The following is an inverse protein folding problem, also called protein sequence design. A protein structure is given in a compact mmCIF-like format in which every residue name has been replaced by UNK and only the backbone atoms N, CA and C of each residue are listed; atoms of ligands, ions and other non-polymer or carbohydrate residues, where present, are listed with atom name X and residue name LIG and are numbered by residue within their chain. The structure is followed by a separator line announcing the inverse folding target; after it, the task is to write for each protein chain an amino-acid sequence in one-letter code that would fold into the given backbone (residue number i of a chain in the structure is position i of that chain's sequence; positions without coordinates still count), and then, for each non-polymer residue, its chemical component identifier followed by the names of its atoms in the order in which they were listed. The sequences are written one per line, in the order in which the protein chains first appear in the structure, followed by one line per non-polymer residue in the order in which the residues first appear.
data_IF_873895302881
#
_entry.id   IF_873895302881
#
_cell.length_a   1.000
_cell.length_b   1.000
_cell.length_c   1.000
_cell.angle_alpha   90.00
_cell.angle_beta   90.00
_cell.angle_gamma   90.00
#
_symmetry.space_group_name_H-M   'P 1'
#
loop_
_entity.id
_entity.type
_entity.pdbx_description
1 polymer ?
#
# COMPACT_ATOMS: atom_id res chain seq x y z
N UNK A 1 10.59 9.90 -1.60
CA UNK A 1 11.21 8.40 -1.37
C UNK A 1 10.91 8.02 -0.37
N UNK A 2 11.99 8.37 0.71
CA UNK A 2 11.44 7.76 2.21
C UNK A 2 9.75 7.89 2.66
N UNK A 3 9.24 8.31 1.86
CA UNK A 3 7.03 7.84 2.42
C UNK A 3 6.64 6.85 1.45
N UNK A 4 7.72 6.60 0.22
CA UNK A 4 7.28 5.95 -0.59
C UNK A 4 8.13 4.17 -0.17
N UNK A 5 9.06 4.21 -0.15
CA UNK A 5 9.54 2.83 0.59
C UNK A 5 8.99 2.64 1.86
N UNK A 6 8.87 3.60 2.35
CA UNK A 6 7.74 2.69 4.08
C UNK A 6 6.41 2.67 3.62
N UNK A 7 5.73 3.10 2.80
CA UNK A 7 4.12 2.38 2.12
C UNK A 7 4.62 1.22 1.58
N UNK A 8 5.64 0.93 1.04
CA UNK A 8 6.08 -0.53 0.42
C UNK A 8 6.41 -1.51 1.26
N UNK A 9 6.83 -1.38 2.79
CA UNK A 9 7.41 -1.99 3.63
C UNK A 9 6.18 -2.62 4.70
N UNK A 10 5.42 -1.45 4.58
CA UNK A 10 4.05 -1.72 5.58
C UNK A 10 2.96 -2.21 4.77
N UNK A 11 3.39 -2.59 3.45
CA UNK A 11 1.92 -3.50 2.80
C UNK A 11 2.35 -4.93 2.69
N UNK A 12 1.23 -5.00 2.88
CA UNK A 12 0.96 -6.76 2.86
C UNK A 12 1.50 -7.56 1.51
N UNK A 13 2.43 -8.60 1.13
CA UNK A 13 2.84 -9.36 0.02
C UNK A 13 1.55 -9.51 -0.69
N UNK A 14 1.64 -9.21 -2.07
CA UNK A 14 0.39 -9.42 -2.78
C UNK A 14 -0.49 -8.50 -2.73
N UNK A 15 -0.80 -7.58 -1.84
CA UNK A 15 -1.68 -6.72 -1.62
C UNK A 15 -1.43 -4.82 -2.95
N UNK A 16 -0.19 -4.82 -3.26
CA UNK A 16 -0.08 -3.47 -4.12
C UNK A 16 0.37 -4.39 -5.49
N UNK A 17 -0.38 -3.69 -6.77
CA UNK A 17 -0.19 -4.14 -8.11
C UNK A 17 0.26 -2.56 -8.72
N UNK A 18 1.29 -3.36 -9.88
CA UNK A 18 1.46 -1.75 -10.98
C UNK A 18 0.13 -1.14 -11.28
N UNK A 19 -0.97 -1.38 -11.19
CA UNK A 19 -2.71 -0.69 -11.36
C UNK A 19 -2.50 0.56 -10.05
N UNK A 20 -2.21 -0.16 -9.03
CA UNK A 20 -1.71 0.96 -7.98
C UNK A 20 -0.53 2.27 -7.61
N UNK A 21 0.27 2.28 -8.34
CA UNK A 21 1.55 3.17 -8.49
C UNK A 21 1.10 4.65 -8.12
N UNK A 22 -0.14 5.07 -9.04
CA UNK A 22 -0.56 6.44 -8.99
C UNK A 22 -1.26 6.81 -7.67
N UNK A 23 -1.53 5.53 -6.79
CA UNK A 23 -2.98 6.05 -5.93
C UNK A 23 -1.44 5.88 -4.60
N UNK A 24 -0.11 5.12 -4.71
CA UNK A 24 0.81 4.71 -3.47
C UNK A 24 1.46 5.96 -3.98
N UNK A 25 1.70 6.90 -4.82
CA UNK A 25 1.80 8.07 -5.24
C UNK A 25 1.83 9.40 -4.39
N UNK A 26 0.06 9.24 -4.82
CA UNK A 26 -0.29 10.20 -4.23
C UNK A 26 -0.44 10.12 -2.31
N UNK A 27 -0.32 9.05 -2.12
CA UNK A 27 -0.31 8.73 -0.50
C UNK A 27 1.35 8.91 -0.11
N UNK A 28 1.97 8.45 -0.55
CA UNK A 28 3.39 8.97 -0.63
C UNK A 28 3.83 10.56 -0.41
N UNK A 29 3.37 11.23 -1.40
CA UNK A 29 3.06 13.09 -1.42
C UNK A 29 2.36 13.29 0.01
N UNK A 30 1.53 13.21 -0.24
CA UNK A 30 0.27 13.44 0.87
C UNK A 30 1.44 13.17 2.36
N UNK A 31 1.61 12.15 2.48
CA UNK A 31 2.19 11.59 4.12
C UNK A 31 3.82 12.64 4.23
N UNK A 32 4.41 12.59 3.27
CA UNK A 32 5.68 13.68 3.17
C UNK A 32 4.90 15.08 3.65
N UNK A 33 4.10 15.87 3.11
CA UNK A 33 3.36 16.91 3.60
C UNK A 33 3.17 17.04 4.91
N UNK A 34 2.26 15.85 5.26
CA UNK A 34 2.28 15.72 6.49
C UNK A 34 3.73 15.94 7.71
N UNK A 35 4.39 15.40 7.40
CA UNK A 35 5.79 14.80 8.06
C UNK A 35 6.42 16.67 8.10
N UNK A 36 6.04 17.35 7.20
CA UNK A 36 6.77 18.92 6.88
C UNK A 36 6.25 19.68 7.88
N UNK A 37 4.67 19.70 8.34
CA UNK A 37 4.02 20.03 8.59
C UNK A 37 3.20 21.26 8.27
N UNK A 38 3.31 21.16 6.84
CA UNK A 38 2.53 22.12 6.13
C UNK A 38 1.72 21.19 5.61
N UNK A 39 0.49 20.06 6.13
CA UNK A 39 -0.88 20.23 5.90
C UNK A 39 -1.69 20.79 6.21
N UNK A 40 -2.90 20.61 5.99
CA UNK A 40 -3.90 20.95 6.17
C UNK A 40 -5.22 19.54 6.45
N UNK A 41 -6.86 20.08 7.22
CA UNK A 41 -7.33 19.08 7.56
C UNK A 41 -7.53 17.88 6.16
N UNK A 42 -7.62 18.11 5.26
CA UNK A 42 -7.98 17.77 4.44
C UNK A 42 -7.18 16.55 3.46
N UNK A 43 -5.79 16.99 4.04
CA UNK A 43 -4.64 16.46 3.44
C UNK A 43 -4.93 14.57 4.61
N UNK A 44 -4.73 15.23 5.77
CA UNK A 44 -4.98 13.68 6.30
C UNK A 44 -6.78 13.23 6.16
N UNK A 45 -7.59 13.46 5.59
CA UNK A 45 -8.30 12.86 5.21
C UNK A 45 -8.66 11.94 4.20
N UNK A 46 -7.63 12.82 3.22
CA UNK A 46 -7.50 12.24 1.71
C UNK A 46 -6.47 11.16 1.57
N UNK A 47 -5.50 11.22 3.20
CA UNK A 47 -4.27 9.95 3.08
C UNK A 47 -5.12 8.88 3.65
N UNK A 48 -6.30 9.05 4.50
CA UNK A 48 -6.13 8.28 4.83
C UNK A 48 -7.08 7.21 3.84
N UNK A 49 -8.07 7.76 2.68
CA UNK A 49 -9.06 7.74 1.75
C UNK A 49 -7.77 6.77 1.26
N UNK A 50 -6.39 6.82 0.49
CA UNK A 50 -5.84 6.35 0.19
C UNK A 50 -5.11 5.21 0.36
N UNK A 51 -5.28 5.55 2.00
CA UNK A 51 -4.43 4.10 2.59
C UNK A 51 -5.79 3.36 2.68
N UNK A 52 -7.07 3.23 3.07
CA UNK A 52 -8.02 2.30 3.05
C UNK A 52 -8.22 2.10 1.47
N UNK A 53 -7.73 2.17 0.47
CA UNK A 53 -8.33 2.01 -0.83
C UNK A 53 -7.53 1.44 -1.41
N UNK A 54 -6.20 1.19 -0.72
CA UNK A 54 -5.00 0.53 -0.96
C UNK A 54 -4.33 -0.59 0.48
N UNK A 55 -6.00 -0.99 1.06
CA UNK A 55 -5.72 -2.05 2.24
C UNK A 55 -4.79 -1.87 3.10
N UNK A 56 -4.57 -1.02 3.28
CA UNK A 56 -2.98 -0.50 4.04
C UNK A 56 -3.64 -0.41 5.61
N UNK A 57 -4.91 -0.22 5.95
CA UNK A 57 -5.46 0.34 7.17
C UNK A 57 -6.25 -1.22 7.88
N UNK A 58 -6.03 -1.19 8.75
CA UNK A 58 -6.20 -2.79 9.99
C UNK A 58 -7.93 -2.99 9.52
N UNK A 59 -8.53 -2.22 9.35
CA UNK A 59 -10.02 -2.25 8.96
C UNK A 59 -10.25 -2.62 7.21
N UNK A 60 -9.42 -2.09 6.29
CA UNK A 60 -9.30 -2.85 5.04
C UNK A 60 -8.26 -4.16 4.83
N UNK A 61 -7.93 -4.30 6.41
CA UNK A 61 -7.02 -5.58 5.94
C UNK A 61 -7.98 -6.69 6.38
N UNK A 62 -8.83 -6.75 6.89
CA UNK A 62 -9.99 -7.77 7.37
C UNK A 62 -10.82 -8.29 6.39
N UNK A 63 -10.32 -7.35 5.35
CA UNK A 63 -11.52 -7.76 3.46
C UNK A 63 -10.82 -8.05 2.37
N UNK A 64 -9.22 -8.29 2.84
CA UNK A 64 -8.21 -8.69 2.10
C UNK A 64 -8.41 -10.26 2.32
N UNK A 65 -9.25 -10.82 1.83
CA UNK A 65 -9.24 -12.25 1.70
C UNK A 65 -7.78 -12.84 0.01
N UNK A 66 -6.46 -12.86 0.99
CA UNK A 66 -5.43 -13.15 0.29
C UNK A 66 -5.23 -15.12 -0.38
N UNK A 67 -5.76 -14.62 -1.55
CA UNK A 67 -5.37 -16.03 -2.07
C UNK A 67 -4.33 -16.86 -1.95
N UNK A 68 -4.53 -17.85 -1.54
CA UNK A 68 -2.98 -19.00 -1.36
C UNK A 68 -2.76 -18.67 -2.00
N UNK A 69 -1.22 -18.62 -2.40
CA UNK A 69 -0.22 -18.06 -2.97
C UNK A 69 -0.16 -19.45 -3.78
N UNK A 70 -0.85 -19.24 -5.52
CA UNK A 70 0.01 -20.38 -6.33
C UNK A 70 1.43 -20.09 -6.23
N UNK A 71 2.10 -21.32 -5.52
CA UNK A 71 3.72 -21.08 -5.49
C UNK A 71 3.49 -21.99 -6.72
N UNK A 72 4.51 -20.81 -7.77
CA UNK A 72 4.54 -21.19 -9.26
C UNK A 72 5.28 -22.69 -9.15
N UNK A 73 4.94 -23.36 -10.23
CA UNK A 73 5.24 -24.50 -10.13
C UNK A 73 6.81 -24.36 -10.63
N UNK A 74 7.43 -24.26 -9.53
CA UNK A 74 9.06 -23.85 -10.51
C UNK A 74 9.04 -25.10 -11.16
N UNK A 75 9.78 -25.05 -12.52
CA UNK A 75 10.23 -26.26 -13.09
C UNK A 75 11.25 -27.29 -12.83
N UNK A 76 12.15 -25.85 -11.38
CA UNK A 76 12.88 -27.58 -10.85
C UNK A 76 12.35 -28.46 -9.62
N UNK A 77 11.03 -28.16 -9.32
CA UNK A 77 10.37 -29.04 -8.53
C UNK A 77 9.85 -30.59 -9.01
N UNK A 78 10.33 -30.70 -9.88
CA UNK A 78 9.91 -32.22 -10.78
C UNK A 78 11.31 -33.00 -9.99
N UNK A 79 10.98 -33.88 -8.46
CA UNK A 79 11.52 -35.27 -8.66
C UNK A 79 10.12 -36.17 -7.92
#
# INVERSE_FOLDING_TARGET
MACWDRLLAIAPAGTLTVADEAAVEAAARLWAKIKTGFAKSSDYSMLSKYLTSLGLTPQSRTTIEVPPQHAEENEFAKV
#
